data_IF_617938671746
#
_entry.id   IF_617938671746
#
_cell.length_a   1.000
_cell.length_b   1.000
_cell.length_c   1.000
_cell.angle_alpha   90.00
_cell.angle_beta   90.00
_cell.angle_gamma   90.00
#
_symmetry.space_group_name_H-M   'P 1'
#
loop_
_entity.id
_entity.type
_entity.pdbx_description
1 polymer ?
#
# COMPACT_ATOMS: atom_id res chain seq x y z
N UNK A 1 -3.20 -6.62 -5.85
CA UNK A 1 -4.15 -5.51 -6.06
C UNK A 1 -5.23 -5.11 -4.96
N UNK A 2 -5.94 -6.08 -4.28
CA UNK A 2 -6.59 -5.76 -3.09
C UNK A 2 -5.68 -5.58 -1.18
N UNK A 3 -4.45 -5.82 -1.50
CA UNK A 3 -3.45 -5.55 -0.29
C UNK A 3 -3.24 -4.28 -0.66
N UNK A 4 -2.61 -4.01 -2.04
CA UNK A 4 -2.44 -2.79 -2.48
C UNK A 4 -3.58 -1.61 -2.04
N UNK A 5 -4.64 -1.89 -2.23
CA UNK A 5 -6.21 -0.98 -2.31
C UNK A 5 -6.39 -0.45 -0.86
N UNK A 6 -6.11 -1.64 -0.08
CA UNK A 6 -5.98 -1.35 1.55
C UNK A 6 -4.73 -0.71 2.09
N UNK A 7 -3.78 -1.12 1.52
CA UNK A 7 -2.56 -0.48 1.90
C UNK A 7 -1.97 1.28 1.45
N UNK A 8 -2.72 1.45 0.34
CA UNK A 8 -2.88 3.01 0.15
C UNK A 8 -3.93 3.83 0.69
N UNK A 9 -5.39 3.41 1.14
CA UNK A 9 -5.74 3.78 2.22
C UNK A 9 -5.35 4.38 3.41
N UNK A 10 -4.44 3.04 3.66
CA UNK A 10 -4.09 2.93 5.52
C UNK A 10 -2.67 4.24 5.14
N UNK A 11 -2.16 3.92 3.78
CA UNK A 11 -0.09 4.90 3.87
C UNK A 11 0.32 5.66 3.00
N UNK A 12 -0.89 5.78 1.81
CA UNK A 12 -0.94 6.26 0.69
C UNK A 12 0.61 5.41 0.02
N UNK A 13 0.72 4.07 0.42
CA UNK A 13 1.63 3.12 0.10
C UNK A 13 3.38 3.58 0.17
N UNK A 14 3.32 4.81 1.98
CA UNK A 14 4.36 5.03 2.16
C UNK A 14 5.40 4.58 3.51
N UNK A 15 6.23 3.49 3.39
CA UNK A 15 6.55 2.41 4.61
C UNK A 15 7.08 3.58 5.80
N UNK A 16 7.36 4.96 5.70
CA UNK A 16 7.61 5.51 6.32
C UNK A 16 6.39 6.47 7.04
N UNK A 17 5.37 6.69 7.30
CA UNK A 17 4.20 7.14 7.71
C UNK A 17 4.05 6.59 9.34
N UNK A 18 3.88 7.43 9.93
CA UNK A 18 3.39 7.08 11.05
C UNK A 18 2.35 7.51 11.30
N UNK A 19 0.71 7.54 11.46
CA UNK A 19 -0.61 7.92 11.70
C UNK A 19 -0.49 9.14 12.35
N UNK A 20 -1.42 10.09 11.45
CA UNK A 20 -1.65 11.21 11.66
C UNK A 20 -0.61 12.16 11.16
N UNK A 21 0.68 11.81 10.51
CA UNK A 21 1.71 12.73 10.25
C UNK A 21 2.59 12.99 11.38
N UNK A 22 2.49 11.90 12.68
CA UNK A 22 3.46 12.24 13.84
C UNK A 22 4.56 11.95 13.66
N UNK A 23 5.48 13.01 14.50
CA UNK A 23 6.84 12.44 14.53
C UNK A 23 7.53 11.29 15.31
N UNK A 24 8.36 11.03 15.17
CA UNK A 24 9.08 9.25 15.80
C UNK A 24 9.13 9.45 17.57
N UNK A 25 8.54 8.98 18.17
CA UNK A 25 8.46 9.29 19.82
C UNK A 25 8.84 7.56 20.41
N UNK A 26 10.02 6.99 20.99
CA UNK A 26 10.37 5.42 21.16
C UNK A 26 9.47 5.27 22.34
N UNK A 27 9.30 5.81 23.61
CA UNK A 27 8.27 5.54 24.35
C UNK A 27 6.75 4.92 23.84
N UNK A 28 6.46 5.85 23.15
CA UNK A 28 4.92 5.62 22.22
C UNK A 28 5.04 4.57 21.45
N UNK A 29 6.13 4.30 20.53
CA UNK A 29 6.46 3.28 19.56
C UNK A 29 6.89 2.07 19.73
N UNK A 30 7.13 1.96 21.54
CA UNK A 30 7.42 0.70 21.94
C UNK A 30 6.46 0.21 23.08
N UNK A 31 5.31 1.51 23.22
CA UNK A 31 4.15 0.99 24.27
C UNK A 31 3.14 -0.27 23.10
N UNK A 32 3.28 -1.82 23.66
CA UNK A 32 2.36 -1.93 22.81
C UNK A 32 0.71 -1.91 23.32
N UNK A 33 0.44 -1.13 24.17
CA UNK A 33 -1.21 -1.08 24.38
C UNK A 33 -1.57 0.60 23.83
N UNK A 34 -0.63 1.18 23.56
CA UNK A 34 -1.08 2.31 23.14
C UNK A 34 -1.51 2.33 22.00
N UNK A 35 -2.88 2.63 21.49
CA UNK A 35 -3.38 2.67 20.10
C UNK A 35 -3.36 4.07 19.42
N UNK A 36 -3.68 4.07 18.15
CA UNK A 36 -3.79 5.74 17.61
C UNK A 36 -1.96 6.07 17.10
N UNK A 37 -1.22 5.39 17.22
CA UNK A 37 -0.01 5.57 16.66
C UNK A 37 0.67 4.60 15.58
N UNK A 38 0.00 4.44 14.73
CA UNK A 38 0.35 3.25 13.69
C UNK A 38 1.32 3.71 12.72
N UNK A 39 2.43 2.35 12.59
CA UNK A 39 3.27 2.68 11.35
C UNK A 39 3.06 2.23 10.00
N UNK A 40 3.51 2.79 9.08
CA UNK A 40 4.24 1.63 8.07
C UNK A 40 2.92 1.77 6.80
N UNK A 41 3.29 0.98 5.94
CA UNK A 41 2.47 0.71 5.00
C UNK A 41 0.84 -0.08 5.38
N UNK A 42 0.33 -1.04 6.58
CA UNK A 42 -0.45 -1.63 6.88
C UNK A 42 -1.26 -0.88 8.13
N UNK A 43 0.02 0.40 8.46
CA UNK A 43 -0.57 1.14 9.81
C UNK A 43 -0.91 0.28 11.07
N UNK A 44 0.30 -0.58 11.05
CA UNK A 44 0.40 -1.17 12.21
C UNK A 44 0.53 -0.81 13.75
N UNK A 45 -0.55 -1.07 14.47
CA UNK A 45 -0.77 -0.21 15.70
C UNK A 45 -0.40 -1.32 16.94
N UNK A 46 -0.40 -0.75 18.05
CA UNK A 46 -0.48 -1.37 19.16
C UNK A 46 0.70 -2.69 19.44
N UNK A 47 0.40 -3.40 19.61
CA UNK A 47 1.53 -4.99 19.95
C UNK A 47 2.01 -4.73 17.98
N UNK A 48 1.72 -4.95 17.79
CA UNK A 48 1.92 -4.98 15.77
C UNK A 48 2.70 -4.41 15.24
N UNK A 49 2.55 -2.68 16.06
CA UNK A 49 3.95 -1.92 15.64
C UNK A 49 4.94 -2.22 16.23
N UNK A 50 4.97 -2.56 17.58
CA UNK A 50 6.18 -3.19 18.57
C UNK A 50 7.18 -4.31 17.94
N UNK A 51 5.89 -5.23 17.33
CA UNK A 51 6.37 -6.05 16.70
C UNK A 51 7.29 -5.58 15.25
N UNK A 52 6.93 -5.08 14.52
CA UNK A 52 7.18 -4.61 13.51
C UNK A 52 9.08 -3.84 13.33
N UNK A 53 9.28 -2.90 15.04
CA UNK A 53 10.21 -2.12 15.49
C UNK A 53 11.18 -3.16 16.08
N UNK A 54 10.58 -3.85 16.46
CA UNK A 54 11.60 -5.15 16.83
C UNK A 54 12.05 -5.95 15.77
N UNK A 55 11.30 -6.59 15.03
CA UNK A 55 11.57 -7.25 13.83
C UNK A 55 12.84 -6.47 12.95
N UNK A 56 12.73 -5.05 12.94
CA UNK A 56 13.47 -4.14 12.36
C UNK A 56 14.54 -4.43 12.73
N UNK A 57 14.58 -3.97 14.09
CA UNK A 57 16.12 -4.08 15.14
C UNK A 57 16.61 -5.35 15.08
N UNK A 58 15.83 -6.49 14.99
CA UNK A 58 16.49 -7.86 14.92
C UNK A 58 17.37 -8.13 13.78
N UNK A 59 16.93 -7.33 12.28
CA UNK A 59 17.64 -7.22 11.05
C UNK A 59 18.70 -6.37 10.99
N UNK A 60 18.48 -5.36 11.84
CA UNK A 60 20.22 -4.45 11.54
C UNK A 60 19.59 -3.33 10.73
N UNK A 61 17.99 -3.14 10.48
CA UNK A 61 17.40 -2.52 9.27
C UNK A 61 16.26 -1.46 9.83
N UNK A 62 16.17 -0.55 9.01
CA UNK A 62 15.01 0.95 9.37
C UNK A 62 14.13 0.00 9.34
N UNK A 63 13.10 0.25 10.21
CA UNK A 63 11.71 0.28 10.00
C UNK A 63 10.98 0.64 8.95
N UNK A 64 11.48 1.71 8.41
CA UNK A 64 10.58 2.33 6.78
C UNK A 64 11.13 1.83 5.46
N UNK A 65 12.07 0.71 5.59
CA UNK A 65 12.79 -0.08 4.62
C UNK A 65 11.16 -1.01 3.94
N UNK A 66 10.82 -0.21 2.62
CA UNK A 66 9.70 -1.36 2.21
C UNK A 66 9.77 -2.73 1.94
N UNK A 67 11.15 -3.64 1.84
CA UNK A 67 11.26 -5.11 1.70
C UNK A 67 11.20 -5.35 3.07
N UNK A 68 11.56 -4.90 4.20
CA UNK A 68 11.38 -5.20 5.68
C UNK A 68 9.74 -5.48 6.18
N UNK A 69 8.72 -4.13 5.52
CA UNK A 69 7.76 -4.59 5.61
C UNK A 69 7.34 -5.19 4.97
N UNK A 70 7.46 -5.16 3.78
CA UNK A 70 6.51 -6.83 2.94
C UNK A 70 6.99 -8.02 3.81
N UNK A 71 8.43 -8.22 4.15
CA UNK A 71 8.47 -9.40 4.72
C UNK A 71 7.79 -9.47 6.40
N UNK A 72 8.23 -8.15 7.05
CA UNK A 72 7.24 -8.38 8.19
C UNK A 72 5.89 -9.05 8.24
N UNK A 73 5.27 -8.32 7.38
CA UNK A 73 3.64 -8.55 6.37
C UNK A 73 3.26 -9.91 6.18
N UNK A 74 4.38 -10.74 5.69
CA UNK A 74 4.03 -12.10 4.92
C UNK A 74 4.44 -13.13 5.77
N UNK A 75 5.18 -12.99 6.53
CA UNK A 75 6.66 -13.95 7.28
C UNK A 75 6.64 -13.76 8.96
N UNK A 76 6.65 -12.48 9.35
CA UNK A 76 6.79 -12.31 10.91
C UNK A 76 5.89 -11.51 12.04
N UNK A 77 4.84 -10.89 11.29
CA UNK A 77 3.16 -10.93 11.83
C UNK A 77 2.51 -12.22 12.25
N UNK A 78 3.45 -13.11 12.86
CA UNK A 78 2.48 -14.23 13.00
C UNK A 78 1.53 -14.74 12.79
N UNK A 79 0.25 -15.23 13.45
CA UNK A 79 -0.85 -15.76 13.09
C UNK A 79 -1.71 -14.60 11.57
N UNK A 80 -1.33 -13.27 11.99
CA UNK A 80 -1.41 -12.14 10.99
C UNK A 80 -1.04 -12.72 10.08
N UNK A 81 0.19 -12.65 9.90
CA UNK A 81 0.75 -13.24 8.05
C UNK A 81 0.37 -14.91 7.72
N UNK A 82 -0.42 -15.19 8.23
CA UNK A 82 -0.23 -16.55 8.20
C UNK A 82 -2.19 -16.47 7.56
N UNK A 83 -2.71 -15.40 8.23
CA UNK A 83 -4.23 -15.16 7.52
C UNK A 83 -3.95 -14.42 6.66
N UNK A 84 -2.90 -13.37 5.59
CA UNK A 84 -3.07 -12.69 4.78
C UNK A 84 -2.73 -13.27 3.77
N UNK A 85 -1.52 -14.54 3.79
CA UNK A 85 -1.34 -15.52 3.03
C UNK A 85 -2.26 -16.33 2.39
N UNK A 86 -3.18 -16.82 3.00
CA UNK A 86 -4.45 -16.94 2.85
C UNK A 86 -6.03 -16.25 1.88
N UNK A 87 -6.01 -14.56 2.41
CA UNK A 87 -6.66 -14.12 2.35
C UNK A 87 -6.58 -13.33 0.90
N UNK A 88 -4.99 -13.10 0.24
CA UNK A 88 -4.18 -12.71 -1.30
C UNK A 88 -4.43 -13.76 -2.21
N UNK A 89 -4.79 -14.80 -1.82
CA UNK A 89 -5.22 -16.05 -2.89
C UNK A 89 -6.33 -15.67 -3.15
N UNK A 90 -7.41 -14.75 -2.58
CA UNK A 90 -8.90 -14.75 -3.51
C UNK A 90 -8.80 -14.03 -4.40
N UNK A 91 -9.65 -14.64 -5.68
CA UNK A 91 -9.54 -14.22 -7.23
C UNK A 91 -10.55 -13.37 -7.12
N UNK A 92 -11.74 -13.14 -6.15
CA UNK A 92 -12.76 -11.72 -6.15
C UNK A 92 -11.84 -10.37 -6.07
N UNK A 93 -11.69 -9.33 -6.31
CA UNK A 93 -10.48 -8.12 -5.75
C UNK A 93 -11.46 -7.49 -5.12
N UNK A 94 -13.15 -7.45 -5.20
CA UNK A 94 -13.65 -6.82 -4.38
C UNK A 94 -14.03 -7.34 -2.64
N UNK A 95 -14.54 -8.43 -2.46
CA UNK A 95 -14.17 -9.79 -1.75
C UNK A 95 -12.98 -9.80 -1.20
N UNK A 96 -12.24 -9.73 -1.16
CA UNK A 96 -10.51 -10.32 -0.99
C UNK A 96 -10.57 -8.36 -0.33
N UNK A 97 -10.13 -7.31 -0.83
CA UNK A 97 -10.02 -6.52 -0.37
C UNK A 97 -10.85 -6.11 0.96
N UNK A 98 -12.40 -6.36 0.96
CA UNK A 98 -13.01 -6.29 2.53
C UNK A 98 -12.33 -7.29 3.63
N UNK A 99 -12.38 -8.31 2.73
CA UNK A 99 -11.68 -9.60 3.97
C UNK A 99 -10.47 -9.32 4.59
N UNK A 100 -9.19 -8.57 3.58
CA UNK A 100 -8.20 -7.96 4.49
C UNK A 100 -8.48 -6.92 5.11
N UNK A 101 -9.24 -5.90 5.09
CA UNK A 101 -9.84 -4.73 5.34
C UNK A 101 -10.30 -5.24 6.96
N UNK A 102 -11.25 -5.84 6.91
CA UNK A 102 -12.20 -6.32 8.22
C UNK A 102 -11.30 -7.27 9.01
N UNK A 103 -10.70 -8.29 8.57
CA UNK A 103 -10.00 -9.62 8.78
C UNK A 103 -8.72 -9.51 9.78
N UNK A 104 -7.82 -8.86 8.72
CA UNK A 104 -6.44 -8.61 8.45
C UNK A 104 -6.36 -7.47 9.33
N UNK A 105 -6.63 -6.09 8.78
CA UNK A 105 -6.48 -4.68 9.38
C UNK A 105 -6.87 -4.78 10.65
N UNK A 106 -7.96 -5.12 11.15
CA UNK A 106 -9.34 -5.01 11.35
C UNK A 106 -9.68 -3.20 11.93
N UNK A 107 -9.72 -2.80 10.46
CA UNK A 107 -9.57 -1.05 10.34
C UNK A 107 -10.79 -0.68 11.15
N UNK A 108 -10.34 0.21 12.24
CA UNK A 108 -11.89 1.19 12.45
C UNK A 108 -12.40 2.00 11.49
N UNK A 109 -12.48 2.37 10.63
CA UNK A 109 -12.97 3.23 9.47
C UNK A 109 -13.59 2.01 8.52
N UNK A 110 -14.66 1.74 9.11
CA UNK A 110 -15.47 0.38 8.30
C UNK A 110 -15.93 0.95 6.72
N UNK A 111 -16.17 2.78 6.77
CA UNK A 111 -16.62 3.43 5.84
C UNK A 111 -15.78 3.61 4.49
N UNK A 112 -14.41 3.61 4.99
CA UNK A 112 -13.15 3.67 3.97
C UNK A 112 -13.95 2.59 2.82
N UNK A 113 -14.49 1.19 3.09
CA UNK A 113 -13.90 0.16 2.08
C UNK A 113 -14.60 0.36 0.51
N UNK A 114 -15.61 1.31 -0.04
CA UNK A 114 -15.51 1.91 -1.10
C UNK A 114 -14.46 2.38 -1.56
N UNK A 115 -14.00 3.27 -1.03
CA UNK A 115 -12.51 3.64 -1.21
C UNK A 115 -11.18 2.84 -1.75
N UNK A 116 -11.33 1.80 -0.88
CA UNK A 116 -10.31 0.04 -0.64
C UNK A 116 -10.36 -0.22 -1.81
N UNK A 117 -11.97 -0.70 -2.49
CA UNK A 117 -12.42 -1.34 -3.38
C UNK A 117 -11.51 -0.76 -4.71
N UNK A 118 -12.18 0.57 -4.93
CA UNK A 118 -11.47 1.69 -6.07
C UNK A 118 -10.25 1.87 -6.20
N UNK A 119 -9.17 1.42 -5.21
CA UNK A 119 -7.85 1.39 -5.51
C UNK A 119 -7.19 0.47 -5.93
N UNK A 120 -8.54 -0.76 -5.16
CA UNK A 120 -7.77 -1.91 -5.65
C UNK A 120 -8.22 -2.74 -6.83
N UNK A 121 -9.25 -1.66 -7.60
CA UNK A 121 -9.49 -2.23 -8.76
C UNK A 121 -8.72 -1.36 -9.83
N UNK A 122 -8.25 -0.04 -9.69
CA UNK A 122 -7.12 0.51 -10.29
C UNK A 122 -5.44 -0.28 -10.21
N UNK A 123 -5.80 -1.04 -9.00
CA UNK A 123 -3.90 -1.99 -8.94
C UNK A 123 -4.24 -2.61 -9.82
N UNK A 124 -5.80 -3.73 -9.96
CA UNK A 124 -5.60 -4.95 -10.83
C UNK A 124 -5.64 -4.80 -12.34
N UNK A 125 -6.00 -3.33 -12.44
CA UNK A 125 -6.14 -2.83 -14.09
C UNK A 125 -4.35 -2.49 -14.25
N UNK A 126 -4.28 -1.69 -13.84
CA UNK A 126 -2.98 -1.56 -13.69
C UNK A 126 -2.06 -2.66 -14.18
N UNK A 127 -1.75 -3.34 -13.27
CA UNK A 127 -0.76 -4.28 -13.28
C UNK A 127 -1.18 -5.51 -14.52
N UNK A 128 -2.72 -5.90 -14.96
CA UNK A 128 -2.82 -6.78 -15.66
C UNK A 128 -3.02 -6.12 -17.24
N UNK A 129 -3.23 -4.68 -17.55
CA UNK A 129 -2.65 -4.36 -18.21
C UNK A 129 -1.06 -3.63 -18.87
N UNK A 130 -0.73 -3.70 -18.12
CA UNK A 130 0.60 -3.04 -18.16
C UNK A 130 0.89 -2.14 -17.84
N UNK A 131 0.08 -1.30 -16.46
CA UNK A 131 0.10 0.33 -16.36
C UNK A 131 0.48 0.95 -17.74
N UNK A 132 -0.93 1.69 -18.40
CA UNK A 132 -0.93 2.84 -19.31
C UNK A 132 -1.20 2.02 -20.70
N UNK A 133 -1.62 0.91 -21.04
CA UNK A 133 -1.88 0.55 -22.39
C UNK A 133 -2.65 1.57 -22.76
N UNK A 134 -1.52 2.22 -23.53
CA UNK A 134 -2.09 3.72 -24.61
C UNK A 134 -2.63 2.99 -25.85
N UNK A 135 -3.77 3.54 -25.98
CA UNK A 135 -4.79 3.79 -27.26
C UNK A 135 -6.73 2.77 -26.14
N UNK A 136 -7.35 3.61 -26.22
CA UNK A 136 -8.63 4.17 -25.78
C UNK A 136 -10.22 3.87 -25.32
N UNK A 137 -10.20 4.78 -24.50
CA UNK A 137 -11.54 4.88 -24.58
C UNK A 137 -11.96 4.60 -23.01
N UNK A 138 -11.64 5.39 -21.51
CA UNK A 138 -12.65 4.94 -20.58
C UNK A 138 -11.84 5.99 -19.60
N UNK A 139 -12.36 7.20 -19.44
CA UNK A 139 -12.28 8.55 -18.35
C UNK A 139 -10.94 8.20 -17.94
N UNK A 140 -10.14 8.58 -18.73
CA UNK A 140 -8.62 9.17 -18.30
C UNK A 140 -8.79 10.12 -17.51
N UNK A 141 -8.02 10.41 -16.67
CA UNK A 141 -7.77 11.56 -15.94
C UNK A 141 -7.98 13.00 -16.98
N UNK A 142 -9.04 13.58 -16.62
CA UNK A 142 -8.75 15.27 -17.36
C UNK A 142 -7.49 16.04 -16.60
N UNK A 143 -6.90 16.21 -17.04
CA UNK A 143 -5.37 17.20 -16.71
C UNK A 143 -5.86 18.70 -16.00
N UNK A 144 -6.99 18.42 -15.51
CA UNK A 144 -7.31 19.89 -15.36
C UNK A 144 -6.00 20.10 -13.45
N UNK A 145 -5.10 20.97 -14.35
CA UNK A 145 -4.38 21.43 -13.44
C UNK A 145 -4.98 22.17 -12.02
N UNK A 146 -4.83 21.83 -10.78
CA UNK A 146 -5.80 22.75 -9.52
C UNK A 146 -5.60 24.19 -10.01
N UNK A 147 -6.54 24.35 -9.22
CA UNK A 147 -6.90 26.29 -9.75
C UNK A 147 -5.40 26.72 -9.06
N UNK A 148 -4.89 27.60 -9.48
CA UNK A 148 -3.47 28.70 -8.91
C UNK A 148 -2.58 27.88 -9.35
N UNK A 149 -1.92 26.53 -10.43
CA UNK A 149 -1.17 26.05 -10.76
C UNK A 149 -1.17 26.41 -12.13
N UNK A 150 0.01 26.77 -12.62
CA UNK A 150 0.01 26.70 -14.63
C UNK A 150 1.12 25.69 -14.83
N UNK A 151 1.34 24.95 -16.15
CA UNK A 151 1.73 24.68 -16.53
C UNK A 151 2.87 25.52 -17.23
N UNK A 152 4.28 25.64 -17.19
CA UNK A 152 4.99 26.68 -18.25
C UNK A 152 5.53 26.13 -19.80
N UNK A 153 5.48 24.70 -19.64
CA UNK A 153 5.64 23.68 -21.05
C UNK A 153 4.82 22.48 -20.89
N UNK A 154 4.67 22.44 -22.46
CA UNK A 154 3.62 20.98 -22.79
C UNK A 154 4.72 19.64 -22.55
N UNK A 155 3.70 18.87 -21.77
CA UNK A 155 4.52 17.62 -21.41
C UNK A 155 5.00 17.03 -22.64
N UNK A 156 6.65 16.66 -23.05
CA UNK A 156 6.34 15.71 -23.82
C UNK A 156 7.03 14.32 -23.56
N UNK A 157 6.13 13.33 -24.19
CA UNK A 157 6.38 12.25 -23.85
C UNK A 157 6.99 11.57 -25.11
N UNK A 158 7.07 11.86 -26.51
CA UNK A 158 7.62 11.75 -27.62
C UNK A 158 8.73 10.96 -27.89
N UNK A 159 9.40 10.46 -26.59
CA UNK A 159 10.22 9.40 -26.29
C UNK A 159 10.54 8.38 -25.53
N UNK A 160 8.95 8.64 -24.79
CA UNK A 160 8.83 6.81 -23.94
C UNK A 160 8.45 5.77 -25.04
N UNK A 161 9.27 4.93 -25.23
CA UNK A 161 9.06 3.54 -26.03
C UNK A 161 8.73 2.07 -24.96
N UNK A 162 7.17 2.38 -24.53
CA UNK A 162 7.11 1.34 -23.35
C UNK A 162 7.17 -0.53 -24.32
N UNK A 163 7.73 -0.27 -25.04
CA UNK A 163 7.94 -1.79 -25.73
C UNK A 163 9.28 -2.57 -26.34
N UNK A 164 10.00 -1.92 -25.45
CA UNK A 164 11.91 -2.49 -25.51
C UNK A 164 12.00 -3.89 -24.76
N UNK A 165 11.00 -4.44 -23.37
CA UNK A 165 11.33 -5.44 -22.97
C UNK A 165 10.09 -6.68 -23.26
N UNK A 166 11.18 -8.12 -23.95
CA UNK A 166 9.86 -9.24 -23.94
C UNK A 166 9.44 -9.55 -22.85
N UNK A 167 8.35 -9.90 -22.59
CA UNK A 167 7.48 -10.71 -21.38
C UNK A 167 8.14 -11.69 -20.55
N UNK A 168 8.61 -11.53 -19.84
CA UNK A 168 9.86 -13.11 -19.26
C UNK A 168 11.77 -13.41 -18.90
N UNK A 169 12.05 -11.71 -19.40
CA UNK A 169 13.10 -11.42 -19.01
C UNK A 169 13.86 -10.46 -18.00
N UNK A 170 13.80 -11.33 -16.72
CA UNK A 170 14.91 -10.31 -15.79
C UNK A 170 15.88 -11.38 -16.11
N UNK A 171 16.71 -9.99 -16.37
CA UNK A 171 18.13 -10.28 -15.96
C UNK A 171 18.79 -9.58 -14.54
#
# INVERSE_FOLDING_TARGET
AALLGNNQAESELQPSIIQSNATYNEAKAMDTTLGGYAFGLAQWDSGRRVNLLNYAKSQKKSWTDTNLQVEFMFEQDGTDSTLLKQLVKGTNVKQTTEDIMRKWERAGAVDSLSKRQGFAEYWYTFMTTGGDSGTGGGSGITPDIPSGWTLDKPINTSGYLATSYEYKQCT
#
